data_IF_505914023343
#
_entry.id   IF_505914023343
#
_cell.length_a   1.000
_cell.length_b   1.000
_cell.length_c   1.000
_cell.angle_alpha   90.00
_cell.angle_beta   90.00
_cell.angle_gamma   90.00
#
_symmetry.space_group_name_H-M   'P 1'
#
loop_
_entity.id
_entity.type
_entity.pdbx_description
1 polymer ?
#
# COMPACT_ATOMS: atom_id res chain seq x y z
N UNK A 1 -17.51 -52.70 19.56
CA UNK A 1 -18.21 -53.62 18.46
C UNK A 1 -18.73 -52.53 17.67
N UNK A 2 -18.87 -53.29 16.14
CA UNK A 2 -19.79 -52.52 15.08
C UNK A 2 -20.09 -51.55 14.61
N UNK A 3 -18.67 -50.98 13.55
CA UNK A 3 -19.05 -51.31 12.28
C UNK A 3 -20.38 -50.89 11.67
N UNK A 4 -20.29 -50.04 10.38
CA UNK A 4 -20.02 -49.52 9.18
C UNK A 4 -20.35 -48.36 8.61
N UNK A 5 -18.88 -47.85 7.78
CA UNK A 5 -18.81 -47.13 5.98
C UNK A 5 -20.06 -47.41 5.59
N UNK A 6 -20.57 -46.30 4.48
CA UNK A 6 -19.72 -45.80 3.21
C UNK A 6 -20.19 -44.69 2.59
N UNK A 7 -19.14 -43.78 1.98
CA UNK A 7 -19.13 -43.44 0.59
C UNK A 7 -19.65 -43.05 -0.19
N UNK A 8 -19.61 -41.97 -1.06
CA UNK A 8 -20.51 -41.65 -2.61
C UNK A 8 -19.68 -40.72 -2.68
N UNK A 9 -19.02 -41.25 -4.17
CA UNK A 9 -18.50 -40.53 -5.43
C UNK A 9 -19.27 -40.79 -6.19
N UNK A 10 -19.45 -39.42 -7.21
CA UNK A 10 -19.93 -39.46 -8.91
C UNK A 10 -18.89 -38.48 -9.42
N UNK A 11 -18.15 -39.11 -10.68
CA UNK A 11 -17.40 -38.76 -11.81
C UNK A 11 -18.36 -38.59 -12.82
N UNK A 12 -17.97 -37.87 -13.85
CA UNK A 12 -18.85 -37.70 -15.02
C UNK A 12 -17.71 -37.68 -16.03
N UNK A 13 -17.41 -38.59 -17.17
CA UNK A 13 -16.84 -38.81 -18.31
C UNK A 13 -17.55 -37.94 -19.61
N UNK A 14 -16.84 -37.46 -20.45
CA UNK A 14 -17.11 -37.04 -21.86
C UNK A 14 -16.05 -37.19 -22.86
N UNK A 15 -16.87 -37.69 -23.84
CA UNK A 15 -15.79 -38.41 -25.26
C UNK A 15 -15.24 -37.82 -26.12
N UNK A 16 -14.27 -38.80 -26.44
CA UNK A 16 -13.88 -38.23 -27.84
C UNK A 16 -13.87 -38.69 -29.01
N UNK A 17 -14.47 -38.02 -30.03
CA UNK A 17 -14.71 -38.40 -31.52
C UNK A 17 -13.42 -37.71 -32.45
N UNK A 18 -12.64 -38.26 -33.01
CA UNK A 18 -11.74 -38.21 -34.23
C UNK A 18 -12.53 -37.55 -35.58
N UNK A 19 -11.70 -36.83 -36.33
CA UNK A 19 -11.97 -36.57 -37.55
C UNK A 19 -11.26 -36.02 -38.19
N UNK A 20 -11.02 -36.21 -39.39
CA UNK A 20 -9.61 -36.46 -40.36
C UNK A 20 -9.79 -35.27 -41.37
N UNK A 21 -8.60 -34.37 -40.82
CA UNK A 21 -7.83 -33.42 -42.73
C UNK A 21 -8.95 -33.07 -43.31
N UNK A 22 -8.70 -31.71 -44.01
CA UNK A 22 -8.38 -31.11 -45.21
C UNK A 22 -7.61 -29.67 -45.12
N UNK A 23 -6.15 -29.81 -45.47
CA UNK A 23 -5.65 -28.52 -46.37
C UNK A 23 -5.97 -27.19 -46.29
N UNK A 24 -5.06 -26.62 -45.49
CA UNK A 24 -4.30 -25.00 -46.29
C UNK A 24 -4.92 -23.78 -46.54
N UNK A 25 -4.70 -22.72 -45.70
CA UNK A 25 -4.06 -21.77 -45.97
C UNK A 25 -2.89 -20.83 -44.59
N UNK A 26 -1.96 -20.77 -45.58
CA UNK A 26 -0.82 -19.82 -44.25
C UNK A 26 -0.96 -18.90 -43.88
N UNK A 27 -0.88 -18.38 -42.49
CA UNK A 27 -0.55 -17.28 -42.02
C UNK A 27 0.02 -17.59 -40.33
N UNK A 28 1.48 -17.85 -40.35
CA UNK A 28 2.29 -17.37 -39.21
C UNK A 28 2.90 -16.44 -38.94
N UNK A 29 2.34 -15.36 -38.31
CA UNK A 29 3.10 -14.23 -37.47
C UNK A 29 3.09 -14.86 -35.99
N UNK A 30 3.68 -14.96 -35.02
CA UNK A 30 3.57 -14.79 -33.52
C UNK A 30 3.14 -14.22 -32.68
N UNK A 31 2.86 -15.31 -31.50
CA UNK A 31 1.95 -14.51 -30.50
C UNK A 31 2.41 -12.89 -30.09
N UNK A 32 1.51 -12.26 -29.64
CA UNK A 32 1.60 -11.05 -29.56
C UNK A 32 2.32 -11.04 -28.09
N UNK A 33 3.07 -10.25 -27.45
CA UNK A 33 3.69 -10.67 -26.20
C UNK A 33 2.58 -9.39 -25.47
N UNK A 34 2.77 -9.90 -23.92
CA UNK A 34 1.28 -9.69 -22.99
C UNK A 34 1.53 -7.70 -23.29
N UNK A 35 0.19 -7.20 -23.45
CA UNK A 35 0.17 -5.98 -23.19
C UNK A 35 0.86 -5.23 -21.87
N UNK A 36 1.87 -4.69 -21.77
CA UNK A 36 2.15 -3.50 -20.50
C UNK A 36 0.85 -3.01 -20.00
N UNK A 37 0.47 -3.65 -18.44
CA UNK A 37 -0.74 -2.61 -18.20
C UNK A 37 -0.66 -1.10 -17.62
N UNK A 38 -0.64 -0.70 -18.96
CA UNK A 38 -0.67 0.82 -18.59
C UNK A 38 -1.46 1.28 -17.50
N UNK A 39 -0.69 1.80 -16.55
CA UNK A 39 -1.50 2.34 -15.42
C UNK A 39 -2.80 3.32 -15.43
N UNK A 40 -3.96 3.02 -15.19
CA UNK A 40 -5.11 3.41 -15.38
C UNK A 40 -5.31 3.78 -13.48
N UNK A 41 -5.25 5.40 -13.52
CA UNK A 41 -5.37 5.70 -12.66
C UNK A 41 -6.41 4.92 -11.14
N UNK A 42 -6.60 4.77 -10.03
CA UNK A 42 -7.34 4.38 -8.91
C UNK A 42 -8.50 6.15 -9.49
N UNK A 43 -9.63 5.65 -9.12
CA UNK A 43 -10.66 6.46 -9.39
C UNK A 43 -11.04 7.32 -8.41
N UNK A 44 -10.30 7.12 -7.21
CA UNK A 44 -11.01 7.85 -5.81
C UNK A 44 -9.86 8.17 -4.49
N UNK A 45 -8.25 7.34 -5.31
CA UNK A 45 -7.06 8.31 -4.85
C UNK A 45 -7.22 9.88 -5.01
N UNK A 46 -7.43 9.92 -5.75
CA UNK A 46 -7.76 11.91 -6.78
C UNK A 46 -8.82 12.39 -5.86
N UNK A 47 -9.41 12.33 -5.23
CA UNK A 47 -9.96 13.65 -4.20
C UNK A 47 -8.88 14.08 -3.39
N UNK A 48 -9.45 15.35 -3.12
CA UNK A 48 -8.56 16.52 -2.13
C UNK A 48 -8.87 15.34 -1.04
N UNK A 49 -7.47 15.13 -0.09
CA UNK A 49 -7.65 14.85 0.94
C UNK A 49 -8.70 15.41 2.19
N UNK A 50 -9.83 14.82 2.48
CA UNK A 50 -10.56 15.87 3.12
C UNK A 50 -10.08 15.10 4.60
N UNK A 51 -9.51 16.03 5.50
CA UNK A 51 -9.04 15.18 6.51
C UNK A 51 -10.39 16.11 7.67
N UNK A 52 -10.86 17.10 7.80
CA UNK A 52 -11.76 17.42 8.39
C UNK A 52 -13.28 16.35 8.32
N UNK A 53 -13.54 15.67 7.32
CA UNK A 53 -14.76 14.45 7.10
C UNK A 53 -14.01 13.31 7.63
N UNK A 54 -12.35 13.23 7.45
CA UNK A 54 -11.56 12.39 8.03
C UNK A 54 -11.71 12.15 9.37
N UNK A 55 -11.56 13.36 10.31
CA UNK A 55 -11.89 13.30 11.52
C UNK A 55 -13.12 13.10 12.38
N UNK A 56 -14.07 14.25 11.81
CA UNK A 56 -15.78 14.45 11.64
C UNK A 56 -16.65 12.76 12.38
N UNK A 57 -15.57 11.77 11.72
CA UNK A 57 -15.35 10.22 12.05
C UNK A 57 -15.51 9.48 13.02
N UNK A 58 -15.47 10.91 14.23
CA UNK A 58 -14.80 9.95 15.73
C UNK A 58 -13.55 10.20 15.76
N UNK A 59 -12.68 10.88 14.94
CA UNK A 59 -11.19 10.93 15.05
C UNK A 59 -10.42 12.34 15.63
N UNK A 60 -10.11 12.33 17.04
CA UNK A 60 -8.82 13.33 17.51
C UNK A 60 -7.73 12.45 17.62
N UNK A 61 -6.70 13.05 17.21
CA UNK A 61 -5.25 12.98 17.45
C UNK A 61 -5.17 13.69 18.83
N UNK A 62 -4.73 12.75 19.52
CA UNK A 62 -4.43 13.22 20.91
C UNK A 62 -2.72 14.12 20.96
N UNK A 63 -3.07 15.12 21.26
CA UNK A 63 -2.00 16.11 21.30
C UNK A 63 -0.76 15.66 21.66
N UNK A 64 0.31 15.11 21.77
CA UNK A 64 1.86 15.14 22.29
C UNK A 64 1.80 16.99 22.93
N UNK A 65 1.48 17.31 23.75
CA UNK A 65 1.60 18.76 24.52
C UNK A 65 3.12 18.67 25.13
N UNK A 66 3.71 19.09 24.47
CA UNK A 66 5.43 19.38 24.94
C UNK A 66 5.05 20.08 26.46
N UNK A 67 4.97 19.56 27.84
CA UNK A 67 5.18 19.91 28.86
C UNK A 67 6.74 20.37 29.41
N UNK A 68 6.79 21.56 29.48
CA UNK A 68 8.72 22.08 29.88
C UNK A 68 8.64 21.91 31.37
N UNK A 69 9.76 21.41 31.47
CA UNK A 69 10.54 21.12 33.09
C UNK A 69 10.32 22.20 34.08
N UNK A 70 9.68 21.99 35.56
CA UNK A 70 10.41 22.76 36.32
C UNK A 70 10.63 21.14 37.83
N UNK A 71 11.67 21.18 38.18
CA UNK A 71 12.18 20.36 39.24
C UNK A 71 11.42 20.07 40.62
N UNK A 72 11.02 18.97 41.20
CA UNK A 72 11.79 18.51 42.23
C UNK A 72 11.60 16.93 42.86
N UNK A 73 12.62 16.69 42.71
CA UNK A 73 13.01 15.04 43.78
C UNK A 73 11.80 14.19 44.41
N UNK A 74 12.38 12.91 44.00
CA UNK A 74 12.23 11.59 45.14
C UNK A 74 10.69 10.83 45.25
N UNK A 75 10.54 9.64 44.54
CA UNK A 75 11.02 8.25 45.20
C UNK A 75 10.86 7.50 43.83
N UNK A 76 11.46 6.37 43.88
CA UNK A 76 11.95 5.24 42.70
C UNK A 76 10.72 4.60 43.28
N UNK A 77 9.92 4.01 42.16
CA UNK A 77 9.28 2.84 41.56
C UNK A 77 9.69 2.56 40.69
N UNK A 78 10.67 1.50 40.62
CA UNK A 78 11.48 0.71 39.25
C UNK A 78 9.30 -0.68 38.80
N UNK A 79 8.90 0.43 37.92
CA UNK A 79 7.75 -0.30 37.37
C UNK A 79 8.66 -1.16 36.28
N UNK A 80 9.28 -1.78 36.48
CA UNK A 80 9.22 -2.67 35.06
C UNK A 80 8.21 -2.75 34.22
N UNK A 81 8.55 -1.95 33.28
CA UNK A 81 7.32 -1.72 32.46
C UNK A 81 8.01 -3.21 31.56
N UNK A 82 7.00 -4.08 31.47
CA UNK A 82 7.22 -5.37 30.26
C UNK A 82 7.36 -4.52 28.99
N UNK A 83 8.31 -4.44 28.22
CA UNK A 83 8.38 -3.86 27.08
C UNK A 83 7.94 -5.22 26.14
N UNK A 84 6.95 -5.68 25.77
CA UNK A 84 6.73 -6.13 25.07
C UNK A 84 7.52 -6.16 23.60
N UNK A 85 8.01 -6.95 23.26
CA UNK A 85 9.53 -7.16 22.15
C UNK A 85 8.28 -6.62 20.95
N UNK A 86 9.60 -5.36 20.44
CA UNK A 86 8.86 -4.91 19.11
C UNK A 86 9.15 -5.80 17.88
N UNK A 87 7.80 -5.93 17.55
CA UNK A 87 7.30 -6.72 16.34
C UNK A 87 8.86 -7.52 15.40
N UNK A 88 8.72 -8.67 14.74
CA UNK A 88 9.96 -8.73 13.95
C UNK A 88 9.74 -7.63 12.89
N UNK A 89 11.29 -6.76 12.32
CA UNK A 89 11.35 -5.70 11.05
C UNK A 89 11.32 -7.07 10.15
N UNK A 90 10.62 -6.69 9.13
CA UNK A 90 10.67 -7.07 7.73
C UNK A 90 12.30 -7.35 7.29
N UNK A 91 12.98 -8.24 6.91
CA UNK A 91 13.93 -8.64 6.41
C UNK A 91 14.05 -8.28 4.79
N UNK A 92 15.35 -8.10 4.36
CA UNK A 92 15.71 -8.10 2.42
C UNK A 92 15.23 -9.17 2.03
N UNK A 93 15.31 -10.51 2.73
CA UNK A 93 15.04 -11.78 1.87
C UNK A 93 13.91 -11.77 2.24
N UNK A 94 12.62 -11.39 3.11
CA UNK A 94 11.42 -11.46 3.21
C UNK A 94 10.35 -10.12 2.51
N UNK A 95 11.14 -9.07 2.51
CA UNK A 95 10.44 -8.09 1.03
C UNK A 95 10.82 -8.65 -0.10
N UNK A 96 11.94 -9.17 -0.64
CA UNK A 96 11.85 -9.76 -2.03
C UNK A 96 11.00 -10.58 -2.09
N UNK A 97 10.41 -11.77 -1.35
CA UNK A 97 9.74 -12.28 -1.53
C UNK A 97 8.50 -12.27 -1.20
N UNK A 98 7.90 -10.91 -0.51
CA UNK A 98 6.95 -10.70 -0.15
C UNK A 98 6.21 -9.77 -1.55
N UNK A 99 7.28 -9.08 -1.95
CA UNK A 99 7.53 -8.27 -3.44
C UNK A 99 7.84 -8.83 -4.54
N UNK A 100 7.47 -10.08 -5.29
CA UNK A 100 8.89 -10.27 -6.06
C UNK A 100 9.17 -9.77 -7.28
N UNK A 101 8.14 -8.35 -7.46
CA UNK A 101 8.27 -7.53 -8.60
C UNK A 101 9.28 -6.24 -8.43
N UNK A 102 10.02 -6.39 -7.03
CA UNK A 102 10.98 -5.44 -6.54
C UNK A 102 12.15 -5.84 -7.30
N UNK A 103 12.65 -4.32 -7.58
CA UNK A 103 13.87 -4.61 -8.43
C UNK A 103 15.03 -4.93 -7.36
N UNK A 104 15.61 -6.08 -7.75
CA UNK A 104 16.83 -6.49 -6.21
C UNK A 104 18.11 -5.03 -5.89
N UNK A 105 18.11 -3.94 -6.82
CA UNK A 105 18.68 -2.78 -6.60
C UNK A 105 18.26 -2.17 -5.34
N UNK A 106 16.69 -2.19 -5.17
CA UNK A 106 16.13 -0.93 -4.75
C UNK A 106 15.67 -2.03 -3.08
N UNK A 107 15.79 -2.94 -3.18
CA UNK A 107 15.33 -3.44 -1.70
C UNK A 107 16.30 -3.39 -0.54
N UNK A 108 17.89 -3.09 -0.58
CA UNK A 108 18.35 -2.09 0.84
C UNK A 108 18.34 -0.44 0.85
N UNK A 109 18.03 -0.40 -0.15
CA UNK A 109 17.06 0.83 -0.70
C UNK A 109 16.35 1.32 0.72
N UNK A 110 15.28 0.69 0.27
CA UNK A 110 13.94 0.86 1.18
C UNK A 110 13.55 -0.12 2.27
N UNK A 111 14.30 -1.53 2.21
CA UNK A 111 14.02 -1.99 3.99
C UNK A 111 13.74 -1.19 5.50
N UNK A 112 15.22 -0.43 5.30
CA UNK A 112 14.86 0.55 6.40
C UNK A 112 14.21 1.79 6.24
N UNK A 113 14.36 2.29 5.53
CA UNK A 113 12.77 3.34 5.66
C UNK A 113 11.43 2.67 5.54
N UNK A 114 11.02 1.25 4.83
CA UNK A 114 9.97 0.97 4.85
C UNK A 114 9.47 0.64 6.66
N UNK A 115 10.84 0.12 7.50
CA UNK A 115 10.58 -0.85 8.80
C UNK A 115 10.42 0.72 9.62
N UNK A 116 11.11 1.38 9.42
CA UNK A 116 10.71 2.82 10.08
C UNK A 116 9.72 3.18 10.24
N UNK A 117 8.92 3.53 8.98
CA UNK A 117 7.99 3.78 8.42
C UNK A 117 6.32 3.05 9.83
N UNK A 118 6.75 2.03 9.18
CA UNK A 118 5.86 1.27 9.76
C UNK A 118 6.03 0.80 11.40
N UNK A 119 7.31 0.70 11.93
CA UNK A 119 7.06 0.82 13.37
C UNK A 119 6.96 2.40 14.22
N UNK A 120 6.68 2.96 13.31
CA UNK A 120 6.48 4.69 14.07
C UNK A 120 5.37 4.64 14.29
N UNK A 121 4.64 3.98 12.98
CA UNK A 121 2.86 4.39 12.75
C UNK A 121 2.45 2.77 13.73
N UNK A 122 2.57 1.94 14.02
CA UNK A 122 2.45 0.83 14.93
C UNK A 122 1.95 -0.25 13.77
N UNK A 123 2.54 -0.26 12.73
CA UNK A 123 1.89 -1.18 11.77
C UNK A 123 3.06 -2.88 12.28
N UNK A 124 2.56 -2.87 13.28
CA UNK A 124 3.33 -3.82 14.35
C UNK A 124 3.43 -5.13 14.20
N UNK A 125 2.43 -5.91 13.66
CA UNK A 125 2.46 -7.32 13.74
C UNK A 125 2.18 -7.87 11.72
N UNK A 126 2.53 -8.89 11.88
CA UNK A 126 1.95 -9.55 10.24
C UNK A 126 0.94 -9.27 9.19
N UNK A 127 -0.29 -9.39 10.27
CA UNK A 127 -1.39 -8.43 9.43
C UNK A 127 -1.37 -7.62 8.93
N UNK A 128 -0.82 -6.03 9.68
CA UNK A 128 -0.75 -4.64 9.60
C UNK A 128 0.30 -4.86 8.58
N UNK A 129 1.87 -5.48 8.81
CA UNK A 129 2.55 -5.36 7.71
C UNK A 129 2.11 -5.84 6.35
N UNK A 130 1.68 -7.01 6.08
CA UNK A 130 1.32 -7.69 4.84
C UNK A 130 0.09 -6.73 4.26
N UNK A 131 -0.17 -6.39 5.16
CA UNK A 131 -1.89 -5.74 4.91
C UNK A 131 -1.24 -4.30 3.52
N UNK A 132 -0.24 -3.18 4.54
CA UNK A 132 0.55 -2.36 4.25
C UNK A 132 1.14 -2.52 2.74
N UNK A 133 2.06 -3.55 3.15
CA UNK A 133 3.09 -3.68 1.99
C UNK A 133 2.11 -4.12 0.58
N UNK A 134 0.88 -4.67 0.88
CA UNK A 134 0.36 -5.26 -0.07
C UNK A 134 -0.30 -3.92 -1.35
N UNK A 135 -0.75 -3.16 -0.42
CA UNK A 135 -1.69 -2.55 -0.95
C UNK A 135 0.05 -1.50 -1.72
N UNK A 136 0.76 -0.78 -0.94
CA UNK A 136 1.92 0.13 -1.53
C UNK A 136 2.71 -0.98 -3.23
N UNK A 137 2.77 -2.43 -2.92
CA UNK A 137 3.18 -2.79 -4.07
C UNK A 137 2.19 -2.67 -5.06
N UNK A 138 0.97 -2.29 -4.92
CA UNK A 138 -0.12 -2.33 -6.35
C UNK A 138 0.20 -0.86 -6.69
N UNK A 139 0.25 0.25 -5.96
CA UNK A 139 0.45 1.69 -6.22
C UNK A 139 1.40 1.95 -6.47
N UNK A 140 2.94 1.45 -6.43
CA UNK A 140 3.90 1.88 -6.53
C UNK A 140 4.41 0.89 -7.99
N UNK A 141 3.77 0.00 -8.62
CA UNK A 141 3.98 -0.73 -9.46
C UNK A 141 5.33 -1.97 -8.90
N UNK A 142 5.39 -2.59 -7.69
CA UNK A 142 5.90 -3.42 -7.31
C UNK A 142 7.11 -3.13 -6.45
N UNK A 143 7.18 -1.38 -6.16
CA UNK A 143 8.05 -0.90 -5.73
C UNK A 143 9.68 -0.45 -6.52
N UNK A 144 8.51 -0.35 -8.35
CA UNK A 144 9.77 -0.21 -9.55
C UNK A 144 9.65 1.37 -9.39
N UNK A 145 9.01 1.83 -8.94
CA UNK A 145 8.80 3.82 -8.60
C UNK A 145 8.18 4.62 -8.02
N UNK A 146 8.22 5.24 -7.36
CA UNK A 146 7.49 5.83 -6.34
C UNK A 146 6.94 7.80 -7.01
N UNK A 147 7.06 7.60 -8.88
CA UNK A 147 6.62 8.97 -9.52
C UNK A 147 6.00 8.24 -10.23
N UNK A 148 4.61 8.55 -10.56
CA UNK A 148 3.20 8.13 -11.76
C UNK A 148 4.44 8.04 -12.94
N UNK A 149 4.09 7.49 -13.70
CA UNK A 149 4.72 7.03 -15.36
C UNK A 149 3.96 8.13 -16.10
N UNK A 150 2.90 8.69 -15.75
CA UNK A 150 2.31 10.07 -16.38
C UNK A 150 2.59 11.32 -16.30
N UNK A 151 2.54 12.16 -17.10
CA UNK A 151 3.41 13.86 -17.24
C UNK A 151 2.18 14.34 -16.05
N UNK A 152 1.37 14.26 -15.65
CA UNK A 152 0.37 14.86 -14.60
C UNK A 152 -0.37 15.82 -15.64
N UNK A 153 -0.24 16.42 -16.60
CA UNK A 153 -1.06 17.02 -17.57
C UNK A 153 -2.57 16.81 -17.27
N UNK A 154 -3.09 15.83 -17.54
CA UNK A 154 -4.46 15.10 -17.27
C UNK A 154 -4.91 16.02 -15.57
N UNK A 155 -4.39 16.26 -14.75
CA UNK A 155 -4.61 16.80 -13.17
C UNK A 155 -4.71 18.55 -13.63
N UNK A 156 -4.37 19.29 -14.70
CA UNK A 156 -4.07 20.47 -14.77
C UNK A 156 -5.56 20.67 -14.87
N UNK A 157 -5.73 22.45 -14.02
CA UNK A 157 -6.99 22.58 -13.54
C UNK A 157 -8.16 21.74 -13.19
N UNK A 158 -7.39 20.98 -12.55
CA UNK A 158 -8.48 20.02 -11.47
C UNK A 158 -8.79 20.49 -9.65
N UNK A 159 -9.61 21.72 -9.80
CA UNK A 159 -10.19 22.09 -8.30
C UNK A 159 -10.49 21.03 -7.12
N UNK A 160 -10.54 20.21 -7.67
CA UNK A 160 -11.16 19.03 -6.69
C UNK A 160 -9.49 18.58 -6.37
N UNK A 161 -8.66 18.64 -6.71
CA UNK A 161 -7.35 18.49 -6.61
C UNK A 161 -6.52 19.97 -5.84
N UNK A 162 -7.30 20.87 -5.61
CA UNK A 162 -6.44 22.15 -5.46
C UNK A 162 -5.45 22.58 -6.57
N UNK A 163 -5.76 22.08 -7.95
CA UNK A 163 -5.07 22.38 -8.91
C UNK A 163 -5.36 23.40 -9.54
N UNK A 164 -5.27 24.65 -9.08
CA UNK A 164 -6.34 26.12 -9.72
C UNK A 164 -5.21 27.14 -9.98
N UNK A 165 -3.82 27.20 -9.89
CA UNK A 165 -2.61 27.40 -10.97
C UNK A 165 -2.18 27.01 -11.66
N UNK A 166 -1.47 27.64 -12.47
CA UNK A 166 -1.36 27.08 -14.27
C UNK A 166 0.30 26.27 -14.27
N UNK A 167 0.17 25.35 -14.25
CA UNK A 167 1.21 23.84 -14.48
C UNK A 167 1.36 23.01 -12.97
N UNK A 168 0.23 23.47 -12.11
CA UNK A 168 0.15 22.55 -10.82
C UNK A 168 -0.41 21.09 -11.55
N UNK A 169 -0.85 20.78 -12.63
CA UNK A 169 -0.93 19.24 -13.09
C UNK A 169 0.49 18.06 -12.82
N UNK A 170 1.38 19.08 -13.65
CA UNK A 170 2.93 17.82 -13.94
C UNK A 170 3.15 18.66 -13.06
N UNK A 171 3.15 19.52 -11.94
CA UNK A 171 3.89 20.06 -10.83
C UNK A 171 3.55 19.14 -9.67
N UNK A 172 2.29 18.45 -9.32
CA UNK A 172 1.85 18.15 -8.14
C UNK A 172 1.21 16.57 -9.06
N UNK A 173 2.54 16.00 -9.69
CA UNK A 173 1.43 14.99 -10.06
C UNK A 173 1.79 13.75 -9.23
N UNK A 174 1.03 12.45 -9.64
CA UNK A 174 1.72 10.88 -8.33
C UNK A 174 2.90 10.72 -8.10
N UNK A 175 3.07 11.12 -6.36
CA UNK A 175 4.05 10.30 -6.35
C UNK A 175 3.93 9.80 -4.45
N UNK A 176 5.44 9.19 -4.24
CA UNK A 176 4.88 8.46 -3.00
C UNK A 176 4.31 6.99 -3.35
N UNK A 177 4.95 6.12 -2.41
CA UNK A 177 4.49 5.15 -2.41
C UNK A 177 2.97 4.56 -2.36
N UNK A 178 1.97 5.70 -1.82
CA UNK A 178 0.43 5.27 -1.81
C UNK A 178 0.12 7.06 -2.97
N UNK A 179 0.91 7.21 -4.09
CA UNK A 179 0.34 7.87 -5.03
C UNK A 179 -0.64 9.27 -4.88
N UNK A 180 0.25 10.34 -3.85
CA UNK A 180 -0.36 11.47 -3.59
C UNK A 180 0.03 12.47 -4.73
N UNK A 181 -1.37 12.82 -4.78
CA UNK A 181 -1.60 13.66 -6.10
C UNK A 181 -2.43 15.01 -5.64
N UNK A 182 -1.78 16.37 -6.40
CA UNK A 182 -2.94 17.28 -6.60
C UNK A 182 -2.17 18.70 -5.16
N UNK A 183 -2.22 19.70 -5.54
CA UNK A 183 -1.76 20.56 -4.97
C UNK A 183 -1.98 20.54 -3.21
N UNK A 184 -3.22 20.55 -3.38
CA UNK A 184 -4.05 20.18 -2.17
C UNK A 184 -3.65 19.23 -0.87
N UNK A 185 -3.09 18.08 -1.50
CA UNK A 185 -2.81 17.01 -0.84
C UNK A 185 -1.32 17.06 -0.63
N UNK A 186 -0.39 17.62 -1.84
CA UNK A 186 0.83 18.03 -1.22
C UNK A 186 0.80 19.30 -0.43
N UNK A 187 0.04 20.03 -0.14
CA UNK A 187 0.22 21.30 0.88
C UNK A 187 -0.18 20.42 2.32
N UNK A 188 -1.15 19.51 2.09
CA UNK A 188 -1.54 18.82 3.65
C UNK A 188 -0.27 18.12 4.33
N UNK A 189 0.04 17.26 2.87
CA UNK A 189 0.74 16.51 3.53
C UNK A 189 2.18 16.78 4.34
N UNK A 190 2.95 18.11 3.48
CA UNK A 190 3.92 18.92 3.76
C UNK A 190 4.20 19.68 5.26
N UNK A 191 2.27 20.25 5.33
CA UNK A 191 2.30 20.41 6.99
C UNK A 191 2.21 19.66 7.83
N UNK A 192 1.87 18.02 8.10
CA UNK A 192 1.93 17.22 8.55
C UNK A 192 3.48 16.62 9.11
N UNK A 193 3.93 16.52 7.42
CA UNK A 193 5.24 15.89 7.75
C UNK A 193 6.23 17.01 8.35
N UNK A 194 6.17 18.66 7.80
CA UNK A 194 7.23 19.36 8.10
C UNK A 194 8.67 19.34 7.46
N UNK A 195 7.85 18.88 5.95
CA UNK A 195 8.74 18.51 4.97
C UNK A 195 8.09 20.04 3.56
N UNK A 196 8.89 20.65 3.14
CA UNK A 196 8.17 21.40 2.20
C UNK A 196 7.99 21.22 0.61
N UNK A 197 7.09 19.76 0.66
CA UNK A 197 6.81 18.89 -0.64
C UNK A 197 5.60 19.90 -2.13
N UNK A 198 6.03 21.03 -1.22
CA UNK A 198 5.16 22.37 -2.09
C UNK A 198 6.29 23.29 -3.05
N UNK A 199 7.11 23.36 -2.24
CA UNK A 199 8.83 23.85 -3.27
C UNK A 199 9.39 22.76 -3.76
N UNK A 200 9.45 21.91 -2.78
CA UNK A 200 10.07 20.44 -3.86
C UNK A 200 8.77 19.05 -3.59
N UNK A 201 8.62 19.41 -5.02
CA UNK A 201 7.79 17.51 -5.14
C UNK A 201 8.08 16.71 -5.61
N UNK A 202 9.23 16.85 -5.96
CA UNK A 202 9.98 15.74 -6.63
C UNK A 202 10.77 14.78 -4.67
N UNK A 203 10.48 15.87 -3.57
CA UNK A 203 10.88 14.75 -2.23
C UNK A 203 10.26 13.83 -1.86
N UNK A 204 8.80 13.74 -2.30
CA UNK A 204 7.53 12.57 -2.01
C UNK A 204 8.48 11.68 -3.00
N UNK A 205 9.43 11.46 -3.99
CA UNK A 205 9.86 10.32 -4.50
C UNK A 205 11.07 9.39 -3.69
N UNK A 206 11.14 10.33 -2.41
CA UNK A 206 12.26 9.63 -1.69
C UNK A 206 11.94 8.52 -1.32
N UNK A 207 12.85 7.34 -0.94
CA UNK A 207 11.90 6.09 -0.06
C UNK A 207 11.89 6.63 1.33
N UNK A 208 12.07 7.29 2.07
CA UNK A 208 11.97 8.29 3.31
C UNK A 208 10.73 8.42 3.45
N UNK A 209 10.26 9.66 2.81
CA UNK A 209 9.30 10.03 2.58
C UNK A 209 7.85 9.55 1.55
N UNK A 210 8.30 8.39 1.02
CA UNK A 210 7.41 7.52 -0.08
C UNK A 210 7.12 6.85 1.25
N UNK A 211 7.13 6.19 2.08
CA UNK A 211 7.17 5.06 2.76
C UNK A 211 6.60 5.73 4.31
N UNK A 212 6.96 7.06 4.60
CA UNK A 212 6.30 7.82 5.63
C UNK A 212 5.00 8.37 5.14
N UNK A 213 4.89 9.27 4.13
CA UNK A 213 3.78 9.30 3.74
C UNK A 213 2.89 8.50 3.54
N UNK A 214 3.43 7.01 3.26
CA UNK A 214 1.84 6.05 3.23
C UNK A 214 1.66 5.73 4.78
N UNK A 215 2.55 5.63 4.95
CA UNK A 215 2.23 5.30 6.82
C UNK A 215 1.22 6.22 6.96
N UNK A 216 1.52 7.67 7.47
CA UNK A 216 0.56 8.76 7.62
C UNK A 216 -0.85 8.49 6.66
N UNK A 217 -1.06 8.24 5.49
CA UNK A 217 -2.01 8.08 4.84
C UNK A 217 -2.64 7.15 5.51
N UNK A 218 -2.11 5.77 6.02
CA UNK A 218 -2.81 4.28 6.65
C UNK A 218 -3.00 5.09 7.84
N UNK A 219 -2.20 5.63 9.06
CA UNK A 219 -3.39 5.88 10.00
C UNK A 219 -3.88 7.00 10.37
N UNK A 220 -3.97 8.03 9.31
CA UNK A 220 -4.97 8.61 9.01
C UNK A 220 -6.49 8.38 8.97
N UNK A 221 -6.63 7.18 8.67
CA UNK A 221 -7.81 6.37 8.08
C UNK A 221 -7.86 5.05 9.08
N UNK A 222 -7.17 4.82 10.26
CA UNK A 222 -7.49 4.16 11.15
C UNK A 222 -7.09 2.73 10.33
N UNK A 223 -6.40 2.58 9.50
CA UNK A 223 -6.53 1.08 8.97
C UNK A 223 -5.55 -0.20 9.31
N UNK A 224 -5.30 0.07 10.96
CA UNK A 224 -4.20 -0.94 11.71
C UNK A 224 -5.74 -1.57 11.91
N UNK A 225 -6.54 -0.37 12.81
CA UNK A 225 -8.20 -1.43 13.64
C UNK A 225 -8.75 -1.97 11.77
N UNK A 226 -9.01 -1.54 10.96
CA UNK A 226 -9.53 -2.24 10.04
C UNK A 226 -8.73 -2.91 9.67
N UNK A 227 -7.10 -3.35 9.21
CA UNK A 227 -6.66 -4.85 9.10
C UNK A 227 -6.82 -5.42 10.33
N UNK A 228 -6.85 -5.13 11.31
CA UNK A 228 -6.87 -6.60 12.37
C UNK A 228 -8.32 -6.56 12.35
N UNK A 229 -9.90 -5.93 11.85
CA UNK A 229 -11.05 -6.73 12.55
C UNK A 229 -11.73 -6.77 11.10
N UNK A 230 -11.59 -5.73 10.22
CA UNK A 230 -12.28 -6.05 8.75
C UNK A 230 -11.40 -7.10 7.35
N UNK A 231 -9.71 -7.22 7.34
CA UNK A 231 -9.39 -7.53 6.43
C UNK A 231 -8.93 -6.94 5.18
N UNK A 232 -8.03 -7.62 4.71
CA UNK A 232 -7.82 -6.63 3.62
C UNK A 232 -8.38 -6.27 2.35
N UNK A 233 -9.70 -6.89 2.02
CA UNK A 233 -10.95 -6.44 1.37
C UNK A 233 -11.36 -5.05 1.40
N UNK A 234 -11.92 -4.74 3.25
CA UNK A 234 -12.03 -3.41 3.35
C UNK A 234 -11.14 -2.25 3.58
N UNK A 235 -9.57 -3.02 3.77
CA UNK A 235 -8.40 -1.69 3.63
C UNK A 235 -8.29 -1.68 2.18
N UNK A 236 -8.59 -2.92 0.79
CA UNK A 236 -8.88 -2.37 -0.43
C UNK A 236 -9.68 -1.37 -0.20
N UNK A 237 -10.87 -1.43 -0.39
CA UNK A 237 -11.90 -0.24 -0.55
C UNK A 237 -11.37 0.97 -0.10
N UNK A 238 -11.01 0.94 1.18
CA UNK A 238 -10.73 2.35 2.08
C UNK A 238 -9.09 2.98 1.37
N UNK A 239 -8.81 2.12 0.71
CA UNK A 239 -7.06 2.68 -0.12
C UNK A 239 -7.43 3.22 -1.45
N UNK A 240 -8.58 2.31 -2.19
CA UNK A 240 -8.53 2.90 -3.59
C UNK A 240 -10.10 3.49 -4.30
N UNK A 241 -11.22 3.31 -3.16
CA UNK A 241 -12.18 3.53 -3.13
C UNK A 241 -13.33 2.70 -4.26
N UNK A 242 -12.58 1.65 -4.33
CA UNK A 242 -13.88 0.39 -4.88
C UNK A 242 -12.48 -0.40 -5.15
N UNK A 243 -12.63 -1.41 -5.83
CA UNK A 243 -12.16 -3.15 -6.45
C UNK A 243 -11.30 -2.88 -7.39
N UNK A 244 -10.38 -1.55 -7.54
CA UNK A 244 -9.05 -1.66 -9.01
C UNK A 244 -8.33 -2.47 -8.24
N UNK A 245 -7.67 -3.59 -9.17
CA UNK A 245 -6.47 -4.44 -8.90
C UNK A 245 -6.59 -5.40 -7.06
N UNK A 246 -8.33 -5.54 -6.62
CA UNK A 246 -8.20 -6.72 -5.93
C UNK A 246 -7.96 -7.54 -5.37
N UNK A 247 -8.28 -8.65 -6.31
CA UNK A 247 -7.59 -9.92 -6.37
C UNK A 247 -5.76 -10.18 -6.19
N UNK A 248 -4.78 -8.88 -6.95
CA UNK A 248 -3.56 -8.47 -6.60
C UNK A 248 -3.25 -8.56 -5.40
N UNK A 249 -3.96 -7.49 -4.94
CA UNK A 249 -4.00 -6.89 -3.44
C UNK A 249 -4.41 -8.56 -2.21
N UNK A 250 -5.11 -8.88 -2.24
CA UNK A 250 -5.42 -10.23 -1.89
C UNK A 250 -4.58 -11.13 -1.74
N UNK A 251 -3.90 -11.46 -3.54
CA UNK A 251 -2.91 -12.60 -3.30
C UNK A 251 -1.56 -11.78 -2.72
N UNK A 252 -1.26 -10.47 -2.73
CA UNK A 252 0.10 -10.11 -2.84
C UNK A 252 -0.46 -9.87 -1.02
N UNK A 253 -1.14 -9.72 -0.58
CA UNK A 253 -1.69 -10.08 1.17
C UNK A 253 -0.75 -11.18 1.99
N UNK A 254 -1.78 -12.08 1.00
CA UNK A 254 -1.48 -13.70 1.33
C UNK A 254 0.00 -14.11 1.05
N UNK A 255 0.63 -13.90 0.80
CA UNK A 255 2.09 -13.97 -0.42
C UNK A 255 2.56 -13.18 1.34
N UNK A 256 2.38 -11.69 1.85
CA UNK A 256 2.78 -11.16 3.10
C UNK A 256 3.16 -12.33 4.16
N UNK A 257 1.54 -12.59 4.54
CA UNK A 257 1.52 -13.51 5.81
C UNK A 257 1.81 -14.92 5.69
N UNK A 258 2.04 -15.48 4.07
CA UNK A 258 2.23 -16.73 4.47
C UNK A 258 4.45 -16.41 4.70
N UNK A 259 4.80 -15.66 4.55
CA UNK A 259 6.41 -15.13 4.64
C UNK A 259 6.61 -15.42 5.91
N UNK A 260 6.03 -13.52 6.43
CA UNK A 260 5.78 -13.61 7.75
C UNK A 260 5.46 -14.15 9.24
N UNK A 261 5.11 -15.22 8.77
CA UNK A 261 4.14 -16.02 10.03
C UNK A 261 5.41 -17.44 9.75
N UNK A 262 5.30 -17.54 8.47
CA UNK A 262 6.92 -18.39 8.57
C UNK A 262 8.24 -18.04 7.82
N UNK A 263 8.79 -17.31 8.45
CA UNK A 263 9.92 -16.33 8.12
C UNK A 263 11.45 -17.83 8.02
#
# INVERSE_FOLDING_TARGET
MRRFRAAVAAAAVLTAALGVGTSAAHADTAPTAPTQTRFQEPRDLLRALDFDALAADGWTVTDVEEEAESAEATAVVELVAETTPAPPAVTPEELTRIVPGIPAEKVEQFIAPLNEAMARSGIDNPVRQAAFIAQLAVESDSFRTFEEYASGRAYEGRADLGNTHPGDGERYKGRGAIQITGRHNYEKVSEHIGVDFVAHPELLAAPENAFTTAAWYWTSRNLNEVADTAGIVRVSELVNGGHHALGRRIDDFKRGLDVLLQP
#
